data_IF_700904573184
#
_entry.id   IF_700904573184
#
_cell.length_a   1.000
_cell.length_b   1.000
_cell.length_c   1.000
_cell.angle_alpha   90.00
_cell.angle_beta   90.00
_cell.angle_gamma   90.00
#
_symmetry.space_group_name_H-M   'P 1'
#
loop_
_entity.id
_entity.type
_entity.pdbx_description
1 polymer ?
#
# COMPACT_ATOMS: atom_id res chain seq x y z
N UNK A 1 -4.14 -14.56 -7.27
CA UNK A 1 -3.34 -13.20 -6.79
C UNK A 1 -2.59 -13.47 -5.44
N UNK A 2 -1.34 -13.61 -5.51
CA UNK A 2 -0.44 -13.47 -4.90
C UNK A 2 -0.47 -12.10 -4.16
N UNK A 3 -0.67 -11.76 -2.53
CA UNK A 3 -0.15 -10.66 -2.10
C UNK A 3 0.78 -10.62 -1.27
N UNK A 4 1.45 -9.52 -1.12
CA UNK A 4 2.65 -9.34 -0.43
C UNK A 4 2.64 -8.74 1.01
N UNK A 5 2.30 -8.74 2.13
CA UNK A 5 1.78 -7.95 3.36
C UNK A 5 3.18 -7.35 3.69
N UNK A 6 2.61 -5.99 4.35
CA UNK A 6 3.70 -5.18 4.59
C UNK A 6 3.15 -4.25 5.99
N UNK A 7 4.06 -4.31 6.91
CA UNK A 7 3.34 -4.21 8.25
C UNK A 7 4.43 -2.41 8.95
N UNK A 8 3.09 -1.89 8.32
CA UNK A 8 4.54 -0.52 8.46
C UNK A 8 3.98 0.44 10.32
N UNK A 9 3.09 -0.69 11.01
CA UNK A 9 2.85 -0.12 12.36
C UNK A 9 4.08 0.22 13.23
N UNK A 10 5.17 -0.20 13.02
CA UNK A 10 6.60 -0.07 13.31
C UNK A 10 7.48 0.45 12.96
N UNK A 11 7.06 1.16 12.00
CA UNK A 11 8.04 1.46 10.23
C UNK A 11 7.94 2.95 11.03
N UNK A 12 9.02 3.83 11.24
CA UNK A 12 9.41 5.34 11.31
C UNK A 12 8.73 5.89 10.60
N UNK A 13 8.06 6.98 10.19
CA UNK A 13 7.31 7.84 9.12
C UNK A 13 7.98 8.01 8.10
N UNK A 14 8.99 8.84 8.01
CA UNK A 14 9.46 8.76 7.18
C UNK A 14 10.58 7.73 6.00
N UNK A 15 10.43 6.72 6.92
CA UNK A 15 10.68 5.33 5.94
C UNK A 15 10.19 4.39 5.50
N UNK A 16 8.91 5.03 5.51
CA UNK A 16 7.68 4.17 5.47
C UNK A 16 7.37 4.11 4.12
N UNK A 17 7.65 5.16 2.95
CA UNK A 17 7.11 6.02 2.00
C UNK A 17 8.13 4.86 0.91
N UNK A 18 9.37 5.37 1.35
CA UNK A 18 10.62 4.57 1.03
C UNK A 18 10.15 2.96 0.39
N UNK A 19 10.39 2.21 1.82
CA UNK A 19 9.78 0.83 1.69
C UNK A 19 8.67 0.34 1.04
N UNK A 20 7.73 1.13 1.21
CA UNK A 20 6.64 0.96 0.22
C UNK A 20 6.52 1.08 -1.17
N UNK A 21 7.06 1.89 -1.54
CA UNK A 21 7.62 2.08 -3.15
C UNK A 21 8.63 0.94 -3.71
N UNK A 22 9.47 0.67 -2.86
CA UNK A 22 10.75 -0.83 -3.18
C UNK A 22 10.02 -1.89 -2.71
N UNK A 23 8.84 -2.61 -1.79
CA UNK A 23 7.76 -3.19 -2.48
C UNK A 23 7.06 -3.78 -3.08
N UNK A 24 6.47 -2.17 -3.88
CA UNK A 24 5.72 -2.08 -4.68
C UNK A 24 6.57 -2.88 -5.81
N UNK A 25 7.29 -2.08 -6.58
CA UNK A 25 7.92 -1.92 -7.18
C UNK A 25 8.59 -3.25 -7.33
N UNK A 26 8.86 -4.09 -6.44
CA UNK A 26 9.28 -5.62 -6.67
C UNK A 26 8.18 -6.54 -7.07
N UNK A 27 7.00 -6.33 -7.28
CA UNK A 27 5.85 -7.09 -7.34
C UNK A 27 5.88 -7.67 -8.82
N UNK A 28 5.27 -8.38 -9.27
CA UNK A 28 4.67 -8.63 -10.70
C UNK A 28 3.57 -7.96 -11.11
N UNK A 29 2.88 -7.57 -12.15
CA UNK A 29 1.94 -7.55 -13.09
C UNK A 29 0.92 -8.52 -12.43
N UNK A 30 -0.28 -7.92 -11.85
CA UNK A 30 -1.04 -8.62 -11.61
C UNK A 30 -1.14 -9.10 -9.82
N UNK A 31 -0.09 -9.33 -8.83
CA UNK A 31 0.20 -9.08 -7.75
C UNK A 31 -0.18 -7.83 -6.96
N UNK A 32 -0.89 -8.00 -5.58
CA UNK A 32 -0.92 -7.05 -4.79
C UNK A 32 -0.11 -6.73 -3.64
N UNK A 33 -0.13 -5.50 -2.84
CA UNK A 33 0.67 -5.14 -2.45
C UNK A 33 -0.49 -5.24 -1.07
N UNK A 34 -0.96 -5.54 0.39
CA UNK A 34 -1.57 -5.46 1.37
C UNK A 34 -0.65 -4.72 2.36
N UNK A 35 -1.21 -3.52 2.34
CA UNK A 35 -0.25 -2.84 3.58
C UNK A 35 -1.20 -2.67 5.07
N UNK A 36 -0.31 -2.94 6.07
CA UNK A 36 -0.91 -2.22 7.46
C UNK A 36 -0.53 -1.31 8.03
N UNK A 37 -1.26 -0.52 8.26
CA UNK A 37 -0.78 0.97 8.57
C UNK A 37 -1.86 1.45 10.18
N UNK A 38 -1.19 2.29 10.67
CA UNK A 38 -1.55 2.64 11.98
C UNK A 38 -2.55 4.37 12.14
N UNK A 39 -2.89 4.66 10.73
CA UNK A 39 -3.46 5.49 10.16
C UNK A 39 -3.99 5.27 8.83
N UNK A 40 -4.78 6.39 8.43
CA UNK A 40 -5.56 6.52 7.32
C UNK A 40 -4.68 6.77 5.42
N UNK A 41 -4.44 5.85 4.96
CA UNK A 41 -3.63 5.87 3.87
C UNK A 41 -3.83 6.91 2.98
N UNK A 42 -5.30 7.32 2.92
CA UNK A 42 -5.68 7.85 1.82
C UNK A 42 -4.58 8.79 1.12
N UNK A 43 -3.42 9.72 1.95
CA UNK A 43 -2.59 10.25 1.39
C UNK A 43 -1.79 9.66 0.58
N UNK A 44 -1.10 8.27 0.87
CA UNK A 44 0.01 7.45 -0.08
C UNK A 44 -1.05 7.00 -1.12
N UNK A 45 -2.53 6.78 -0.85
CA UNK A 45 -2.84 6.39 -2.30
C UNK A 45 -3.15 7.47 -2.99
N UNK A 46 -3.38 8.81 -2.89
CA UNK A 46 -3.04 10.05 -3.90
C UNK A 46 -1.49 10.01 -4.34
N UNK A 47 -0.29 9.71 -3.58
CA UNK A 47 0.67 9.61 -3.89
C UNK A 47 0.83 8.57 -5.06
N UNK A 48 0.42 7.04 -4.88
CA UNK A 48 0.80 6.21 -5.72
C UNK A 48 0.05 6.24 -7.05
N UNK A 49 -1.04 7.27 -6.93
CA UNK A 49 -1.82 7.34 -8.03
C UNK A 49 -0.90 8.28 -9.08
N UNK A 50 -0.33 9.00 -8.32
CA UNK A 50 0.26 10.51 -9.24
C UNK A 50 1.33 9.93 -10.00
N UNK A 51 1.92 9.01 -9.04
CA UNK A 51 3.96 8.61 -9.21
C UNK A 51 4.28 7.05 -9.53
N UNK A 52 3.05 6.25 -9.94
CA UNK A 52 2.92 5.18 -10.41
C UNK A 52 2.51 4.72 -11.17
N UNK A 53 2.99 4.42 -12.70
CA UNK A 53 1.81 4.61 -13.51
C UNK A 53 1.38 2.84 -13.47
N UNK A 54 2.47 1.81 -12.77
CA UNK A 54 1.57 0.45 -13.43
C UNK A 54 0.92 0.33 -11.49
N UNK A 55 0.20 1.42 -10.97
CA UNK A 55 -0.64 1.20 -9.70
C UNK A 55 -1.73 1.05 -10.31
N UNK A 56 -2.89 0.28 -9.63
CA UNK A 56 -4.47 -0.06 -10.33
C UNK A 56 -5.46 0.75 -9.02
N UNK A 57 -5.64 1.78 -9.47
CA UNK A 57 -6.30 2.83 -8.74
C UNK A 57 -7.54 2.26 -8.82
N UNK A 58 -7.80 1.64 -9.65
CA UNK A 58 -8.96 1.56 -9.93
C UNK A 58 -9.37 0.15 -9.06
N UNK A 59 -8.64 -0.71 -8.88
CA UNK A 59 -9.02 -2.17 -7.75
C UNK A 59 -8.12 -1.74 -6.51
N UNK A 60 -7.83 -0.37 -6.03
CA UNK A 60 -7.46 -0.44 -4.88
C UNK A 60 -8.78 -0.21 -3.62
N UNK A 61 -8.51 -0.89 -2.55
CA UNK A 61 -9.33 -1.22 -1.41
C UNK A 61 -8.72 -0.77 0.05
N UNK A 62 -9.63 0.13 0.89
CA UNK A 62 -9.14 0.11 2.32
C UNK A 62 -10.08 -0.49 3.13
N UNK A 63 -9.83 -1.18 4.27
CA UNK A 63 -10.44 -1.78 5.16
C UNK A 63 -10.11 -1.35 6.47
N UNK A 64 -10.96 -0.56 7.65
CA UNK A 64 -10.36 -0.12 8.61
C UNK A 64 -10.90 -1.02 9.77
N UNK A 65 -10.06 -2.27 10.29
CA UNK A 65 -10.20 -3.63 10.78
C UNK A 65 -10.12 -2.93 13.17
N UNK A 66 -9.90 -1.55 12.93
CA UNK A 66 -9.78 -1.40 14.41
C UNK A 66 -9.27 0.21 14.39
N UNK A 67 -9.75 1.13 15.45
CA UNK A 67 -9.46 2.36 15.72
C UNK A 67 -8.09 2.70 15.41
N UNK A 68 -7.16 2.03 15.29
CA UNK A 68 -5.81 2.84 14.51
C UNK A 68 -5.31 1.54 13.51
N UNK A 69 -6.17 0.74 13.10
CA UNK A 69 -5.98 -0.27 11.87
C UNK A 69 -6.36 -0.67 10.67
N UNK A 70 -5.51 0.05 9.51
CA UNK A 70 -6.41 0.18 8.56
C UNK A 70 -5.01 -0.62 7.50
N UNK A 71 -6.17 -1.39 6.72
CA UNK A 71 -5.36 -2.59 5.90
C UNK A 71 -5.66 -2.17 4.31
N UNK A 72 -4.65 -1.45 3.73
CA UNK A 72 -5.06 -1.38 2.07
C UNK A 72 -4.39 -2.63 1.12
N UNK A 73 -5.42 -2.42 0.26
CA UNK A 73 -4.75 -3.52 -1.08
C UNK A 73 -4.06 -2.18 -2.01
N UNK A 74 -2.59 -2.58 -2.93
CA UNK A 74 -2.49 -2.20 -3.00
C UNK A 74 -2.26 -2.91 -5.03
N UNK A 75 -3.14 -2.81 -5.67
CA UNK A 75 -2.47 -4.07 -6.74
C UNK A 75 -1.56 -3.08 -7.91
N UNK A 76 -1.24 -4.54 -8.49
CA UNK A 76 0.06 -3.48 -9.84
C UNK A 76 -0.50 -4.22 -11.13
N UNK A 77 -0.67 -3.57 -12.17
CA UNK A 77 -1.04 -3.79 -13.90
C UNK A 77 0.15 -3.96 -14.36
#
# INVERSE_FOLDING_TARGET
MAATTLDLRDVPPPERHPKIHDAFASLDSGESLELVNDHDPKPLFYEMQAEVESFDADGYEVERRGPTEFVATLPKR
#
